data_IF_770610552061
#
_entry.id   IF_770610552061
#
_cell.length_a   1.000
_cell.length_b   1.000
_cell.length_c   1.000
_cell.angle_alpha   90.00
_cell.angle_beta   90.00
_cell.angle_gamma   90.00
#
_symmetry.space_group_name_H-M   'P 1'
#
loop_
_entity.id
_entity.type
_entity.pdbx_description
1 polymer ?
#
# COMPACT_ATOMS: atom_id res chain seq x y z
N UNK A 1 -4.98 26.31 -0.88
CA UNK A 1 -4.22 24.70 -0.51
C UNK A 1 -3.87 24.31 -1.87
N UNK A 2 -2.86 24.01 -2.60
CA UNK A 2 -2.26 23.26 -3.32
C UNK A 2 -2.97 21.60 -2.72
N UNK A 3 -4.10 21.95 -4.00
CA UNK A 3 -4.99 20.61 -4.11
C UNK A 3 -4.50 19.24 -4.29
N UNK A 4 -3.59 18.55 -3.40
CA UNK A 4 -3.76 17.22 -3.85
C UNK A 4 -4.11 16.67 -5.16
N UNK A 5 -3.68 15.78 -5.95
CA UNK A 5 -4.23 15.28 -7.03
C UNK A 5 -5.51 14.53 -6.38
N UNK A 6 -6.76 15.13 -6.50
CA UNK A 6 -8.02 14.16 -5.82
C UNK A 6 -7.55 12.73 -5.87
N UNK A 7 -7.94 11.75 -5.01
CA UNK A 7 -7.64 10.30 -5.11
C UNK A 7 -8.84 9.98 -6.75
N UNK A 8 -8.42 9.34 -7.66
CA UNK A 8 -9.75 8.71 -8.50
C UNK A 8 -10.52 8.09 -7.11
N UNK A 9 -12.22 8.61 -8.14
CA UNK A 9 -13.55 8.12 -7.53
C UNK A 9 -13.35 6.29 -7.99
N UNK A 10 -13.33 5.71 -6.94
CA UNK A 10 -13.26 4.11 -7.18
C UNK A 10 -14.99 3.44 -6.88
N UNK A 11 -14.76 2.63 -7.93
CA UNK A 11 -16.53 1.91 -7.22
C UNK A 11 -16.53 0.93 -6.06
N UNK A 12 -15.45 0.78 -5.63
CA UNK A 12 -15.46 -0.63 -4.70
C UNK A 12 -13.69 -0.33 -4.20
N UNK A 13 -13.80 -0.71 -2.93
CA UNK A 13 -12.16 -1.04 -2.24
C UNK A 13 -11.48 -1.34 -2.99
N UNK A 14 -12.27 -2.55 -3.54
CA UNK A 14 -11.22 -3.26 -4.46
C UNK A 14 -10.25 -2.30 -6.09
N UNK A 15 -10.84 -1.70 -6.39
CA UNK A 15 -10.61 -0.56 -7.26
C UNK A 15 -9.75 0.37 -6.46
N UNK A 16 -10.00 0.72 -5.47
CA UNK A 16 -8.98 1.64 -4.89
C UNK A 16 -7.75 0.92 -4.69
N UNK A 17 -7.82 -0.11 -4.14
CA UNK A 17 -6.62 -0.78 -3.94
C UNK A 17 -5.86 -0.72 -5.34
N UNK A 18 -6.09 -1.36 -5.85
CA UNK A 18 -5.43 -1.42 -7.35
C UNK A 18 -4.66 0.08 -7.27
N UNK A 19 -5.61 1.11 -7.42
CA UNK A 19 -5.21 2.56 -7.80
C UNK A 19 -4.27 2.60 -6.77
N UNK A 20 -4.11 2.24 -5.57
CA UNK A 20 -3.23 2.49 -4.39
C UNK A 20 -1.88 2.26 -4.59
N UNK A 21 -1.74 0.81 -4.87
CA UNK A 21 -0.89 -0.11 -5.37
C UNK A 21 0.09 0.32 -6.79
N UNK A 22 -0.57 1.00 -7.39
CA UNK A 22 -0.01 1.96 -8.79
C UNK A 22 0.75 3.27 -8.21
N UNK A 23 -0.29 3.51 -7.16
CA UNK A 23 0.06 5.08 -7.08
C UNK A 23 1.67 5.11 -5.50
N UNK A 24 1.36 3.70 -4.88
CA UNK A 24 2.48 3.25 -4.34
C UNK A 24 4.12 3.26 -4.94
N UNK A 25 3.83 2.32 -6.09
CA UNK A 25 4.49 1.86 -7.23
C UNK A 25 5.32 3.13 -7.56
N UNK A 26 4.28 3.69 -7.91
CA UNK A 26 5.03 5.38 -9.07
C UNK A 26 5.88 6.57 -7.87
N UNK A 27 5.11 6.46 -6.47
CA UNK A 27 5.61 7.16 -5.62
C UNK A 27 7.58 6.31 -5.23
N UNK A 28 7.62 4.88 -4.96
CA UNK A 28 8.36 4.34 -5.13
C UNK A 28 9.35 4.70 -5.96
N UNK A 29 9.52 5.08 -7.16
CA UNK A 29 9.93 4.90 -8.90
C UNK A 29 10.88 6.10 -8.50
N UNK A 30 10.02 6.99 -8.35
CA UNK A 30 10.07 8.72 -8.43
C UNK A 30 10.76 9.30 -7.39
N UNK A 31 11.49 8.23 -5.96
CA UNK A 31 11.86 9.06 -4.47
C UNK A 31 12.22 7.58 -4.04
N UNK A 32 13.65 7.27 -4.80
CA UNK A 32 14.08 6.06 -5.02
C UNK A 32 14.74 6.03 -3.60
N UNK A 33 15.26 7.26 -2.64
CA UNK A 33 15.93 7.35 -1.74
C UNK A 33 14.90 6.89 -0.57
N UNK A 34 13.67 7.48 -0.32
CA UNK A 34 12.88 6.82 0.24
C UNK A 34 12.18 5.28 0.06
N UNK A 35 12.29 4.69 -1.33
CA UNK A 35 12.11 3.44 -1.22
C UNK A 35 13.00 2.81 -1.09
N UNK A 36 14.06 3.06 -1.12
CA UNK A 36 15.48 2.57 -0.49
C UNK A 36 15.04 1.94 0.96
N UNK A 37 15.17 3.58 1.80
CA UNK A 37 14.71 3.33 3.17
C UNK A 37 13.15 2.47 4.04
N UNK A 38 12.40 2.73 2.74
CA UNK A 38 11.13 1.33 2.90
C UNK A 38 11.37 -0.19 2.70
N UNK A 39 11.80 0.13 1.90
CA UNK A 39 11.94 -1.91 1.32
C UNK A 39 13.42 -2.71 2.06
N UNK A 40 14.23 -1.94 1.85
CA UNK A 40 15.63 -2.53 2.80
C UNK A 40 15.90 -1.65 3.98
N UNK A 41 16.08 -2.78 4.80
CA UNK A 41 16.37 -2.58 6.33
C UNK A 41 17.20 -1.98 7.00
N UNK A 42 17.13 -0.81 6.71
CA UNK A 42 18.32 0.37 7.63
C UNK A 42 18.22 -0.20 9.23
N UNK A 43 16.53 -0.13 9.91
CA UNK A 43 16.22 -0.11 10.80
C UNK A 43 15.29 -0.91 10.69
N UNK A 44 14.76 -1.70 11.99
CA UNK A 44 13.45 -2.66 11.96
C UNK A 44 12.08 -1.21 12.36
N UNK A 45 12.48 -0.28 12.77
CA UNK A 45 11.49 0.56 13.76
C UNK A 45 11.23 1.41 12.34
N UNK A 46 12.43 2.26 11.31
CA UNK A 46 12.11 2.83 10.26
C UNK A 46 10.84 2.19 9.29
N UNK A 47 11.71 1.12 9.31
CA UNK A 47 10.70 0.20 7.80
C UNK A 47 9.06 0.13 8.39
N UNK A 48 9.34 -0.18 9.94
CA UNK A 48 7.59 -0.21 10.48
C UNK A 48 6.99 1.41 10.37
N UNK A 49 7.59 2.13 10.62
CA UNK A 49 7.38 3.38 10.53
C UNK A 49 6.34 3.98 9.41
N UNK A 50 7.55 3.89 7.89
CA UNK A 50 6.96 3.83 6.70
C UNK A 50 5.66 3.26 6.44
N UNK A 51 5.89 1.82 6.71
CA UNK A 51 4.52 0.71 6.29
C UNK A 51 3.18 1.19 7.03
N UNK A 52 3.39 1.30 8.24
CA UNK A 52 2.62 2.08 8.96
C UNK A 52 1.67 3.65 8.40
N UNK A 53 2.59 4.46 7.86
CA UNK A 53 2.16 5.70 7.70
C UNK A 53 1.58 5.46 6.21
N UNK A 54 1.84 4.76 4.93
CA UNK A 54 1.21 4.02 4.14
C UNK A 54 -0.29 3.26 4.44
N UNK A 55 -0.23 2.56 5.17
CA UNK A 55 -0.94 1.79 5.56
C UNK A 55 -2.39 2.82 6.48
N UNK A 56 -2.30 3.50 7.35
CA UNK A 56 -3.13 5.12 7.35
C UNK A 56 -3.74 5.88 6.76
N UNK A 57 -3.05 6.20 5.35
CA UNK A 57 -3.14 7.02 4.35
C UNK A 57 -4.15 6.05 3.57
N UNK A 58 -3.76 4.47 3.10
CA UNK A 58 -4.58 3.37 3.03
C UNK A 58 -6.20 3.23 3.20
N UNK A 59 -6.06 3.53 4.90
CA UNK A 59 -7.10 3.22 5.36
C UNK A 59 -8.48 4.94 5.59
N UNK A 60 -7.51 6.07 5.29
CA UNK A 60 -8.28 7.07 5.17
C UNK A 60 -8.89 7.17 3.69
N UNK A 61 -8.07 6.91 3.01
CA UNK A 61 -8.77 7.22 1.21
C UNK A 61 -9.71 6.11 1.43
N UNK A 62 -9.79 4.87 1.87
CA UNK A 62 -10.90 4.10 2.20
C UNK A 62 -12.11 4.56 2.63
N UNK A 63 -12.14 5.12 3.84
CA UNK A 63 -13.21 5.17 4.70
C UNK A 63 -13.86 6.58 4.05
N UNK A 64 -12.79 7.68 3.10
CA UNK A 64 -13.30 8.88 3.16
C UNK A 64 -14.34 8.47 1.91
N UNK A 65 -14.30 7.69 1.05
CA UNK A 65 -14.99 7.28 0.37
C UNK A 65 -16.61 6.60 0.40
N UNK A 66 -16.52 6.11 1.71
CA UNK A 66 -17.31 5.14 2.02
C UNK A 66 -17.28 3.73 1.61
N UNK A 67 -15.97 3.22 1.26
CA UNK A 67 -15.59 2.24 0.88
C UNK A 67 -15.54 1.09 2.12
N UNK A 68 -15.32 1.04 3.15
CA UNK A 68 -14.84 0.15 4.69
C UNK A 68 -15.63 1.24 5.55
N UNK A 69 -16.35 0.18 6.30
CA UNK A 69 -16.26 0.75 7.81
C UNK A 69 -15.25 1.41 8.74
N UNK A 70 -15.28 2.65 9.59
CA UNK A 70 -14.19 2.96 10.13
C UNK A 70 -14.71 2.53 11.25
N UNK A 71 -13.53 1.33 11.52
CA UNK A 71 -13.11 0.50 12.68
C UNK A 71 -11.53 0.45 12.87
N UNK A 72 -11.20 0.14 14.10
CA UNK A 72 -10.05 -0.47 14.41
C UNK A 72 -9.66 -1.56 13.79
N UNK A 73 -10.31 -2.26 13.97
CA UNK A 73 -10.15 -3.89 13.03
C UNK A 73 -9.58 -3.15 11.25
N UNK A 74 -10.19 -2.74 10.69
CA UNK A 74 -10.01 -2.44 8.95
C UNK A 74 -8.32 -1.83 9.52
N UNK A 75 -8.43 -0.60 10.26
CA UNK A 75 -7.50 0.39 10.30
C UNK A 75 -5.88 -0.69 10.13
N UNK A 76 -5.81 -1.52 11.21
CA UNK A 76 -5.13 -2.15 11.37
C UNK A 76 -5.01 -3.80 10.57
N UNK A 77 -5.81 -3.83 9.83
CA UNK A 77 -5.92 -4.36 8.11
C UNK A 77 -5.37 -3.23 6.95
N UNK A 78 -5.41 -2.02 7.42
CA UNK A 78 -4.79 -1.40 6.00
C UNK A 78 -3.02 -1.18 6.75
N UNK A 79 -2.80 -1.31 7.30
CA UNK A 79 -1.60 -1.63 8.12
C UNK A 79 -0.60 -2.16 8.12
N UNK A 80 -1.34 -3.68 8.28
CA UNK A 80 -0.87 -4.96 7.43
C UNK A 80 -0.96 -5.32 6.50
N UNK A 81 -1.67 -4.53 5.56
CA UNK A 81 -1.60 -4.93 3.78
C UNK A 81 -0.74 -3.84 3.55
N UNK A 82 -0.43 -2.54 4.40
CA UNK A 82 1.03 -1.69 3.28
C UNK A 82 2.28 -3.10 4.00
N UNK A 83 2.37 -3.44 4.90
CA UNK A 83 3.62 -4.50 5.35
C UNK A 83 3.80 -5.75 4.08
N UNK A 84 2.61 -6.52 4.08
CA UNK A 84 2.73 -6.84 3.17
C UNK A 84 3.12 -6.78 1.49
N UNK A 85 2.51 -5.67 1.38
CA UNK A 85 2.46 -5.16 -0.42
C UNK A 85 4.40 -5.13 0.00
N UNK A 86 5.18 -3.95 0.89
CA UNK A 86 6.41 -3.84 0.83
C UNK A 86 7.21 -5.09 1.07
N UNK A 87 6.74 -6.18 1.53
CA UNK A 87 7.64 -7.59 1.55
C UNK A 87 7.78 -7.89 0.19
N UNK A 88 6.39 -7.97 -0.66
CA UNK A 88 6.76 -8.17 -2.05
C UNK A 88 7.38 -7.18 -3.21
N UNK A 89 7.20 -5.79 -2.96
CA UNK A 89 8.07 -5.06 -3.67
C UNK A 89 9.51 -5.49 -3.18
N UNK A 90 9.69 -5.33 -1.91
CA UNK A 90 11.19 -5.55 -1.43
C UNK A 90 11.83 -6.87 -2.25
N UNK A 91 10.99 -8.11 -2.48
CA UNK A 91 11.70 -8.69 -3.30
C UNK A 91 11.72 -8.59 -4.66
N UNK A 92 11.03 -7.60 -5.59
CA UNK A 92 11.24 -7.03 -6.53
C UNK A 92 12.68 -6.42 -6.49
N UNK A 93 12.49 -5.33 -5.65
CA UNK A 93 13.99 -4.76 -5.48
C UNK A 93 15.29 -5.48 -5.62
N UNK A 94 15.02 -6.24 -4.59
CA UNK A 94 16.33 -7.23 -4.86
C UNK A 94 16.75 -7.72 -5.75
N UNK A 95 15.87 -8.79 -6.26
CA UNK A 95 16.01 -9.62 -7.22
C UNK A 95 16.14 -8.76 -8.70
N UNK A 96 15.81 -8.09 -8.99
CA UNK A 96 15.53 -7.11 -10.15
C UNK A 96 16.24 -5.65 -10.08
N UNK A 97 16.64 -5.27 -8.89
CA UNK A 97 16.35 -3.90 -8.97
C UNK A 97 16.02 -3.50 -8.97
N UNK A 98 14.25 -3.26 -9.02
CA UNK A 98 13.65 -2.35 -9.10
C UNK A 98 12.25 -2.79 -9.02
N UNK A 99 11.23 -2.16 -9.12
CA UNK A 99 10.13 -2.93 -9.18
C UNK A 99 9.13 -3.11 -10.51
N UNK A 100 8.96 -4.23 -10.76
CA UNK A 100 8.67 -4.90 -12.16
C UNK A 100 7.02 -4.67 -12.01
N UNK A 101 6.93 -5.03 -13.55
CA UNK A 101 5.20 -5.43 -13.73
C UNK A 101 4.62 -6.22 -12.97
N UNK A 102 5.50 -7.47 -13.18
CA UNK A 102 5.09 -9.26 -12.60
C UNK A 102 5.32 -8.77 -11.57
N UNK A 103 6.27 -8.17 -10.45
CA UNK A 103 5.86 -8.01 -8.67
C UNK A 103 4.66 -7.33 -8.85
N UNK A 104 4.42 -5.93 -9.32
CA UNK A 104 3.25 -5.25 -9.11
C UNK A 104 1.97 -5.79 -9.24
N UNK A 105 1.75 -6.79 -10.32
CA UNK A 105 0.87 -7.90 -10.09
C UNK A 105 0.33 -8.76 -9.06
N UNK A 106 1.64 -9.16 -8.57
CA UNK A 106 1.54 -10.17 -7.35
C UNK A 106 1.83 -8.93 -5.88
N UNK A 107 1.75 -7.72 -5.87
CA UNK A 107 1.36 -7.03 -4.79
C UNK A 107 -0.05 -7.17 -4.79
N UNK A 108 -0.56 -6.61 -6.06
CA UNK A 108 -2.24 -6.88 -6.27
C UNK A 108 -2.83 -7.61 -5.63
N UNK A 109 -2.24 -8.95 -5.73
CA UNK A 109 -2.76 -10.15 -5.58
C UNK A 109 -2.76 -10.20 -4.14
N UNK A 110 -1.82 -10.41 -3.44
CA UNK A 110 -1.57 -10.19 -2.29
C UNK A 110 -2.74 -9.51 -1.42
N UNK A 111 -2.71 -7.93 -1.20
CA UNK A 111 -2.73 -6.96 -0.98
C UNK A 111 -4.83 -7.29 -1.03
N UNK A 112 -5.15 -7.72 -2.07
CA UNK A 112 -7.00 -7.99 -2.53
C UNK A 112 -7.08 -9.50 -1.30
N UNK A 113 -6.49 -10.42 -1.80
CA UNK A 113 -6.78 -11.59 -0.62
C UNK A 113 -6.29 -11.54 0.47
N UNK A 114 -5.79 -10.53 1.11
CA UNK A 114 -5.68 -10.38 2.56
C UNK A 114 -6.87 -9.35 3.07
N UNK A 115 -7.09 -8.65 2.11
CA UNK A 115 -8.18 -7.45 2.61
C UNK A 115 -9.44 -7.45 2.71
N UNK A 116 -9.78 -8.54 1.25
CA UNK A 116 -10.85 -9.47 1.72
C UNK A 116 -11.33 -11.04 2.49
N UNK A 117 -10.58 -11.48 2.81
CA UNK A 117 -10.55 -12.04 3.95
C UNK A 117 -10.67 -11.79 5.15
N UNK A 118 -10.37 -10.67 5.42
CA UNK A 118 -10.63 -9.11 6.44
C UNK A 118 -11.98 -8.83 6.78
N UNK A 119 -12.07 -8.33 5.31
CA UNK A 119 -13.32 -7.55 5.20
C UNK A 119 -14.89 -8.31 5.13
N UNK A 120 -14.68 -9.66 4.73
CA UNK A 120 -15.75 -10.93 4.62
C UNK A 120 -15.67 -11.01 5.91
N UNK A 121 -15.27 -11.37 6.84
CA UNK A 121 -15.92 -11.37 8.53
C UNK A 121 -17.05 -10.91 9.01
#
# INVERSE_FOLDING_TARGET
VAELPQAPRAADWREMMLLYVDGVRDFYLSNRVEMILALLPVSLLSVNQVSRDFGQSLFQLLHAQDLVPKTQKVLRACEMTSELADLVWRKSLIEKGTLTPAYTREVKRVVIAYLESVLAD
#
